data_IF_440810210187
#
_entry.id   IF_440810210187
#
_cell.length_a   1.000
_cell.length_b   1.000
_cell.length_c   1.000
_cell.angle_alpha   90.00
_cell.angle_beta   90.00
_cell.angle_gamma   90.00
#
_symmetry.space_group_name_H-M   'P 1'
#
loop_
_entity.id
_entity.type
_entity.pdbx_description
1 polymer ?
#
# COMPACT_ATOMS: atom_id res chain seq x y z
N UNK A 1 -34.16 -0.86 -6.07
CA UNK A 1 -35.09 -0.71 -6.91
C UNK A 1 -34.23 -2.63 -6.96
N UNK A 2 -35.10 -3.54 -6.25
CA UNK A 2 -34.21 -4.89 -6.60
C UNK A 2 -34.74 -5.45 -7.89
N UNK A 3 -32.84 -5.83 -8.17
CA UNK A 3 -32.53 -6.40 -9.60
C UNK A 3 -33.04 -7.49 -9.28
N UNK A 4 -34.20 -8.19 -10.24
CA UNK A 4 -35.16 -9.13 -10.34
C UNK A 4 -34.04 -10.79 -10.30
N UNK A 5 -32.63 -10.42 -10.34
CA UNK A 5 -31.86 -11.76 -10.68
C UNK A 5 -30.65 -11.95 -9.63
N UNK A 6 -31.04 -11.34 -8.55
CA UNK A 6 -30.18 -11.89 -7.36
C UNK A 6 -30.64 -12.79 -6.97
N UNK A 7 -29.18 -13.80 -6.08
CA UNK A 7 -29.56 -15.61 -6.23
C UNK A 7 -29.34 -15.40 -4.24
N UNK A 8 -28.90 -14.61 -3.80
CA UNK A 8 -29.06 -14.83 -2.51
C UNK A 8 -28.36 -13.26 -1.76
N UNK A 9 -28.98 -12.56 -0.61
CA UNK A 9 -27.62 -11.24 0.04
C UNK A 9 -26.63 -12.08 0.62
N UNK A 10 -25.99 -11.04 -0.04
CA UNK A 10 -24.12 -10.75 0.66
C UNK A 10 -24.11 -10.45 2.77
N UNK A 11 -24.53 -10.71 3.21
CA UNK A 11 -24.08 -10.06 4.48
C UNK A 11 -22.89 -10.47 4.78
N UNK A 12 -22.83 -9.90 6.91
CA UNK A 12 -21.61 -10.52 7.45
C UNK A 12 -20.20 -10.45 6.37
N UNK A 13 -19.76 -9.45 5.69
CA UNK A 13 -18.31 -9.72 4.93
C UNK A 13 -18.03 -7.91 5.77
N UNK A 14 -16.52 -8.65 6.23
CA UNK A 14 -15.36 -7.46 6.93
C UNK A 14 -15.66 -6.49 5.69
N UNK A 15 -15.43 -5.14 6.43
CA UNK A 15 -14.94 -4.33 6.09
C UNK A 15 -13.48 -4.09 5.27
N UNK A 16 -13.09 -3.21 4.18
CA UNK A 16 -11.69 -3.53 3.76
C UNK A 16 -10.63 -2.70 5.00
N UNK A 17 -9.50 -3.50 5.23
CA UNK A 17 -8.50 -2.84 5.91
C UNK A 17 -7.87 -1.58 5.68
N UNK A 18 -8.22 -0.83 5.24
CA UNK A 18 -7.41 0.77 4.48
C UNK A 18 -8.10 1.38 5.54
N UNK A 19 -7.54 3.32 4.79
CA UNK A 19 -7.94 4.53 5.77
C UNK A 19 -7.47 4.42 7.15
N UNK A 20 -6.92 3.51 7.90
CA UNK A 20 -6.16 3.63 9.09
C UNK A 20 -4.99 3.92 9.03
N UNK A 21 -4.71 4.96 10.49
CA UNK A 21 -3.06 5.24 10.54
C UNK A 21 -2.20 3.92 11.09
N UNK A 22 -1.61 3.25 10.16
CA UNK A 22 -0.77 1.95 10.99
C UNK A 22 0.03 2.64 12.45
N UNK A 23 0.61 3.52 12.20
CA UNK A 23 1.03 3.68 13.53
C UNK A 23 0.69 4.29 14.59
N UNK A 24 -0.35 4.77 14.54
CA UNK A 24 -1.72 4.86 15.53
C UNK A 24 -2.49 4.06 16.28
N UNK A 25 -2.45 2.80 15.40
CA UNK A 25 -3.19 1.45 15.93
C UNK A 25 -2.10 1.02 16.27
N UNK A 26 -1.50 0.90 16.57
CA UNK A 26 -0.32 0.14 17.01
C UNK A 26 0.25 0.54 18.04
N UNK A 27 -0.14 0.32 19.60
CA UNK A 27 0.46 0.60 20.77
C UNK A 27 1.70 0.06 21.57
N UNK A 28 2.04 -1.57 20.68
CA UNK A 28 3.28 -2.00 21.28
C UNK A 28 4.42 -1.16 20.20
N UNK A 29 4.13 -0.90 19.35
CA UNK A 29 5.23 0.50 18.42
C UNK A 29 5.24 1.40 19.05
N UNK A 30 4.27 2.09 19.67
CA UNK A 30 4.62 3.66 20.31
C UNK A 30 4.77 3.56 21.68
N UNK A 31 4.87 2.56 22.30
CA UNK A 31 5.64 2.05 23.69
C UNK A 31 6.95 2.10 23.48
N UNK A 32 7.23 1.34 22.42
CA UNK A 32 8.81 1.02 22.13
C UNK A 32 9.94 2.07 21.83
N UNK A 33 9.15 2.84 20.54
CA UNK A 33 9.91 4.37 20.28
C UNK A 33 9.91 4.84 21.77
N UNK A 34 8.97 5.26 22.44
CA UNK A 34 9.29 5.80 23.97
C UNK A 34 9.87 5.75 24.75
N UNK A 35 9.97 4.41 24.72
CA UNK A 35 11.02 3.18 25.99
C UNK A 35 12.65 3.55 25.17
N UNK A 36 12.82 3.43 23.84
CA UNK A 36 14.08 3.79 23.26
C UNK A 36 14.81 5.66 23.05
N UNK A 37 13.61 6.19 23.67
CA UNK A 37 13.99 7.67 23.46
C UNK A 37 14.10 8.08 22.14
N UNK A 38 13.10 7.76 21.55
CA UNK A 38 12.76 8.00 19.97
C UNK A 38 11.58 8.83 20.07
N UNK A 39 10.91 9.06 20.96
CA UNK A 39 9.27 9.50 21.58
C UNK A 39 9.55 10.89 20.12
N UNK A 40 10.76 11.52 20.00
CA UNK A 40 10.83 12.83 19.19
C UNK A 40 9.93 12.99 18.08
N UNK A 41 9.89 11.42 17.49
CA UNK A 41 9.72 11.03 16.03
C UNK A 41 8.12 10.75 15.50
N UNK A 42 7.52 10.73 17.00
CA UNK A 42 6.01 10.39 16.89
C UNK A 42 5.49 11.07 16.13
N UNK A 43 5.46 12.15 15.81
CA UNK A 43 4.57 13.42 15.21
C UNK A 43 5.06 13.16 13.47
N UNK A 44 5.95 12.85 13.24
CA UNK A 44 6.79 12.28 11.73
C UNK A 44 5.79 10.83 11.48
N UNK A 45 5.92 10.22 12.63
CA UNK A 45 5.91 8.46 12.41
C UNK A 45 4.37 8.14 11.92
N UNK A 46 3.65 8.99 12.93
CA UNK A 46 1.88 9.71 12.69
C UNK A 46 1.75 9.67 11.26
N UNK A 47 2.26 11.09 11.09
CA UNK A 47 2.13 11.42 9.30
C UNK A 47 2.08 10.57 8.48
N UNK A 48 3.65 9.46 8.58
CA UNK A 48 3.81 8.43 7.84
C UNK A 48 3.14 7.32 7.47
N UNK A 49 2.57 7.08 9.14
CA UNK A 49 1.78 5.96 9.32
C UNK A 49 0.00 5.95 8.82
N UNK A 50 -0.02 7.21 8.65
CA UNK A 50 -1.01 7.38 7.74
C UNK A 50 -1.41 7.45 6.36
N UNK A 51 -0.06 8.47 5.98
CA UNK A 51 0.09 8.59 4.09
C UNK A 51 -0.15 6.67 3.92
N UNK A 52 0.75 6.04 4.54
CA UNK A 52 0.59 4.52 4.06
C UNK A 52 -0.59 3.51 4.49
N UNK A 53 -1.33 4.20 5.02
CA UNK A 53 -2.80 3.28 5.43
C UNK A 53 -3.92 4.02 4.41
N UNK A 54 -3.53 4.76 3.50
CA UNK A 54 -4.90 5.09 2.70
C UNK A 54 -4.97 3.65 1.77
N UNK A 55 -6.23 3.58 1.35
CA UNK A 55 -6.55 2.73 -0.03
C UNK A 55 -5.86 2.70 -1.33
N UNK A 56 -5.29 4.26 -1.42
CA UNK A 56 -4.52 4.33 -2.45
C UNK A 56 -2.74 3.77 -1.94
N UNK A 57 -2.33 4.21 -1.17
CA UNK A 57 -1.11 3.41 -1.16
C UNK A 57 -1.39 1.83 -0.75
N UNK A 58 -2.15 0.92 -0.43
CA UNK A 58 -2.36 -0.22 -1.20
C UNK A 58 -2.62 -0.66 -2.20
N UNK A 59 -3.63 0.07 -3.01
CA UNK A 59 -3.46 -0.24 -4.65
C UNK A 59 -2.22 0.22 -5.29
N UNK A 60 -1.45 0.98 -4.82
CA UNK A 60 0.33 0.94 -5.23
C UNK A 60 0.86 0.19 -5.15
N UNK A 61 0.79 -0.80 -3.80
CA UNK A 61 1.74 -1.79 -3.17
C UNK A 61 0.94 -3.12 -4.08
N UNK A 62 -0.19 -2.67 -4.70
CA UNK A 62 -1.18 -3.92 -4.86
C UNK A 62 -0.30 -3.82 -6.86
N UNK A 63 -0.23 -2.88 -7.23
CA UNK A 63 0.01 -2.94 -8.51
C UNK A 63 1.96 -2.76 -8.58
N UNK A 64 2.36 -2.72 -7.88
CA UNK A 64 3.71 -3.05 -7.80
C UNK A 64 4.25 -4.37 -8.17
N UNK A 65 3.56 -5.32 -7.29
CA UNK A 65 3.38 -6.67 -7.12
C UNK A 65 3.24 -7.21 -8.18
N UNK A 66 1.90 -6.30 -8.86
CA UNK A 66 1.25 -7.36 -9.79
C UNK A 66 2.09 -7.10 -11.09
N UNK A 67 2.70 -6.13 -11.66
CA UNK A 67 3.18 -5.33 -12.64
C UNK A 67 4.82 -5.97 -12.36
N UNK A 68 5.53 -7.09 -12.55
CA UNK A 68 6.83 -6.79 -12.22
C UNK A 68 7.61 -6.16 -13.45
N UNK A 69 8.46 -5.62 -12.72
CA UNK A 69 9.91 -4.87 -13.66
C UNK A 69 10.18 -5.62 -14.52
N UNK A 70 10.43 -5.23 -16.26
CA UNK A 70 10.79 -5.65 -17.06
C UNK A 70 12.04 -5.35 -17.18
N UNK A 71 13.43 -6.20 -17.68
CA UNK A 71 14.50 -5.68 -18.49
C UNK A 71 14.27 -5.75 -19.85
N UNK A 72 14.35 -4.40 -20.45
CA UNK A 72 14.88 -4.44 -21.70
C UNK A 72 16.64 -4.15 -22.24
N UNK A 73 16.89 -5.04 -22.81
CA UNK A 73 17.95 -5.05 -23.17
C UNK A 73 18.48 -4.14 -24.06
N UNK A 74 17.97 -3.80 -25.22
CA UNK A 74 18.25 -3.04 -26.35
C UNK A 74 16.62 -2.47 -26.20
N UNK A 75 17.09 -0.90 -27.55
CA UNK A 75 15.72 -0.14 -28.00
C UNK A 75 15.58 -0.72 -28.84
N UNK A 76 14.37 -0.39 -29.29
CA UNK A 76 13.55 0.20 -30.47
C UNK A 76 14.93 -0.40 -31.93
N UNK A 77 15.82 0.47 -31.93
CA UNK A 77 17.05 0.20 -32.95
C UNK A 77 17.81 -1.03 -32.71
N UNK A 78 17.46 -1.37 -31.91
CA UNK A 78 18.74 -2.33 -31.44
C UNK A 78 19.95 -2.18 -31.39
N UNK A 79 20.06 -0.81 -30.52
CA UNK A 79 21.28 -0.47 -29.64
C UNK A 79 20.93 -0.87 -28.63
N UNK A 80 22.15 -1.75 -27.77
CA UNK A 80 22.14 -2.34 -26.19
C UNK A 80 21.72 -1.00 -25.24
N UNK A 81 20.61 -1.12 -24.58
CA UNK A 81 20.12 0.10 -22.99
C UNK A 81 20.75 -0.85 -21.75
N UNK A 82 20.49 -1.76 -21.67
CA UNK A 82 20.20 -2.89 -20.47
C UNK A 82 19.66 -1.90 -19.46
N UNK A 83 18.06 -1.51 -19.66
CA UNK A 83 17.38 -0.62 -18.57
C UNK A 83 16.71 -1.54 -18.20
N UNK A 84 15.64 -1.14 -16.47
CA UNK A 84 14.58 -2.07 -16.29
C UNK A 84 13.78 -1.10 -16.24
N UNK A 85 12.59 -1.57 -16.89
CA UNK A 85 11.18 -0.45 -16.85
C UNK A 85 10.32 -1.58 -15.36
N UNK A 86 9.33 -0.11 -14.86
CA UNK A 86 8.55 -0.68 -13.48
C UNK A 86 7.49 0.12 -13.90
N UNK A 87 6.40 -0.59 -13.43
CA UNK A 87 5.27 0.57 -13.24
C UNK A 87 5.25 1.58 -12.39
N UNK A 88 4.54 2.82 -12.86
CA UNK A 88 4.53 4.24 -12.07
C UNK A 88 4.25 3.75 -10.77
N UNK A 89 3.56 2.78 -10.11
CA UNK A 89 2.75 2.90 -8.51
C UNK A 89 3.93 2.87 -7.76
#
# INVERSE_FOLDING_TARGET
METGFETHEVFNQTPEYDGINLFETDPMLKAAITAEGAGWAAASLSGFGGSLGTAEAFHQAHLANKFLPEFSSHDTRGFRQDTVEFHPS
#
